data_IF_413969309294
#
_entry.id   IF_413969309294
#
_cell.length_a   1.000
_cell.length_b   1.000
_cell.length_c   1.000
_cell.angle_alpha   90.00
_cell.angle_beta   90.00
_cell.angle_gamma   90.00
#
_symmetry.space_group_name_H-M   'P 1'
#
loop_
_entity.id
_entity.type
_entity.pdbx_description
1 polymer ?
#
# COMPACT_ATOMS: atom_id res chain seq x y z
N UNK A 1 21.29 29.60 60.73
CA UNK A 1 19.76 28.99 60.05
C UNK A 1 18.71 29.46 59.32
N UNK A 2 18.97 30.81 58.80
CA UNK A 2 18.14 32.00 58.30
C UNK A 2 17.74 31.52 57.14
N UNK A 3 18.81 31.90 55.99
CA UNK A 3 19.30 31.06 54.40
C UNK A 3 18.63 30.20 54.07
N UNK A 4 18.94 28.84 55.12
CA UNK A 4 17.82 27.47 54.27
C UNK A 4 16.11 28.44 54.63
N UNK A 5 15.89 29.03 55.11
CA UNK A 5 14.31 28.86 55.28
C UNK A 5 13.96 29.92 54.26
N UNK A 6 14.67 30.91 53.86
CA UNK A 6 14.57 32.11 52.84
C UNK A 6 14.45 31.40 51.71
N UNK A 7 15.73 30.38 51.60
CA UNK A 7 15.40 29.80 50.17
C UNK A 7 14.62 28.99 49.72
N UNK A 8 13.86 28.06 50.90
CA UNK A 8 12.66 26.96 50.68
C UNK A 8 11.59 28.07 50.43
N UNK A 9 11.51 28.94 51.09
CA UNK A 9 9.99 29.84 51.17
C UNK A 9 9.90 30.64 49.37
N UNK A 10 11.27 31.10 48.96
CA UNK A 10 11.47 31.04 47.41
C UNK A 10 11.21 30.49 46.67
N UNK A 11 11.77 28.97 47.00
CA UNK A 11 11.08 27.90 45.81
C UNK A 11 10.02 27.70 46.09
N UNK A 12 9.24 27.91 47.06
CA UNK A 12 8.08 27.65 46.98
C UNK A 12 6.88 28.18 46.77
N UNK A 13 7.60 29.56 46.23
CA UNK A 13 6.90 30.99 45.66
C UNK A 13 6.61 31.05 44.52
N UNK A 14 7.95 30.24 43.74
CA UNK A 14 8.09 30.14 42.36
C UNK A 14 7.38 29.19 41.59
N UNK A 15 6.39 30.25 40.77
CA UNK A 15 5.31 29.24 39.69
C UNK A 15 5.39 29.07 38.76
N UNK A 16 7.53 29.28 38.19
CA UNK A 16 7.36 29.22 37.14
C UNK A 16 7.24 27.60 36.27
N UNK A 17 7.75 26.66 37.33
CA UNK A 17 8.32 25.95 37.59
C UNK A 17 6.84 25.13 37.37
N UNK A 18 5.36 25.69 37.29
CA UNK A 18 4.11 25.19 37.53
C UNK A 18 4.24 24.25 35.66
N UNK A 19 4.10 25.57 34.53
CA UNK A 19 3.54 25.54 32.95
C UNK A 19 4.83 24.38 32.44
N UNK A 20 5.71 23.99 33.45
CA UNK A 20 6.99 22.71 32.98
C UNK A 20 6.46 21.74 33.69
N UNK A 21 5.44 20.94 34.65
CA UNK A 21 5.11 20.19 35.06
C UNK A 21 3.32 19.91 34.48
N UNK A 22 3.09 21.07 33.67
CA UNK A 22 1.50 21.00 32.88
C UNK A 22 1.96 19.98 31.59
N UNK A 23 3.48 20.93 31.31
CA UNK A 23 3.45 20.31 29.72
C UNK A 23 4.47 18.82 29.94
N UNK A 24 5.00 19.00 30.76
CA UNK A 24 5.41 17.21 30.95
C UNK A 24 4.29 16.32 31.51
N UNK A 25 2.78 16.67 32.01
CA UNK A 25 1.45 15.97 31.23
C UNK A 25 1.24 15.85 30.24
N UNK A 26 1.20 17.22 29.44
CA UNK A 26 0.39 17.06 28.30
C UNK A 26 1.26 16.74 27.00
N UNK A 27 2.78 16.89 27.21
CA UNK A 27 3.12 16.91 26.09
C UNK A 27 3.25 15.14 25.34
N UNK A 28 3.88 14.27 26.49
CA UNK A 28 3.07 13.09 25.71
C UNK A 28 2.09 12.65 24.73
N UNK A 29 0.78 12.86 25.48
CA UNK A 29 -0.23 12.86 24.29
C UNK A 29 -0.04 13.80 23.55
N UNK A 30 0.14 14.95 23.47
CA UNK A 30 0.34 15.61 22.21
C UNK A 30 1.36 15.03 21.11
N UNK A 31 2.40 14.32 21.49
CA UNK A 31 3.33 13.77 21.16
C UNK A 31 3.04 12.90 19.75
N UNK A 32 2.68 11.97 20.80
CA UNK A 32 1.53 10.54 20.27
C UNK A 32 0.78 11.16 18.87
N UNK A 33 -0.20 12.11 19.70
CA UNK A 33 -1.14 12.51 18.20
C UNK A 33 -0.24 13.23 17.12
N UNK A 34 0.48 13.98 17.24
CA UNK A 34 2.01 14.49 16.49
C UNK A 34 2.53 13.27 15.55
N UNK A 35 3.28 12.40 15.82
CA UNK A 35 3.39 10.98 15.58
C UNK A 35 2.81 10.45 14.54
N UNK A 36 1.29 10.12 14.93
CA UNK A 36 0.26 9.43 14.67
C UNK A 36 -0.10 10.05 13.36
N UNK A 37 -0.60 11.34 12.88
CA UNK A 37 -0.55 12.12 12.22
C UNK A 37 0.82 12.28 11.18
N UNK A 38 1.91 12.10 11.69
CA UNK A 38 3.11 11.80 10.12
C UNK A 38 3.33 10.40 10.35
N UNK A 39 2.78 9.49 10.52
CA UNK A 39 2.84 8.11 10.34
C UNK A 39 1.36 8.33 9.16
N UNK A 40 0.05 8.63 9.39
CA UNK A 40 -0.72 9.14 8.33
C UNK A 40 -0.57 9.30 7.28
N UNK A 41 0.53 10.40 7.33
CA UNK A 41 0.78 11.64 6.19
C UNK A 41 1.50 11.28 5.48
N UNK A 42 2.40 10.04 6.18
CA UNK A 42 3.75 9.45 5.11
C UNK A 42 3.39 8.11 4.44
N UNK A 43 2.09 7.10 5.01
CA UNK A 43 1.39 6.58 4.43
C UNK A 43 0.62 7.07 2.95
N UNK A 44 0.11 8.29 3.02
CA UNK A 44 -0.72 8.69 1.94
C UNK A 44 0.06 9.21 0.57
N UNK A 45 1.28 9.86 1.44
CA UNK A 45 2.52 9.97 0.14
C UNK A 45 2.98 9.02 -0.37
N UNK A 46 3.21 7.97 0.12
CA UNK A 46 3.54 6.59 -0.18
C UNK A 46 2.44 6.31 -1.40
N UNK A 47 0.90 6.08 -0.94
CA UNK A 47 -0.22 5.94 -1.89
C UNK A 47 -0.03 6.23 -2.94
N UNK A 48 0.40 7.83 -3.26
CA UNK A 48 0.34 8.94 -4.18
C UNK A 48 1.52 8.84 -5.17
N UNK A 49 3.06 8.29 -4.49
CA UNK A 49 3.72 7.65 -5.56
C UNK A 49 3.54 6.86 -6.35
N UNK A 50 2.51 6.01 -5.41
CA UNK A 50 2.67 4.30 -5.96
C UNK A 50 1.28 4.43 -7.28
N UNK A 51 0.76 4.99 -6.80
CA UNK A 51 -0.51 5.62 -7.53
C UNK A 51 0.11 6.31 -8.97
N UNK A 52 0.68 7.41 -8.77
CA UNK A 52 1.47 8.11 -9.92
C UNK A 52 2.23 7.09 -10.78
N UNK A 53 3.27 6.45 -10.26
CA UNK A 53 3.70 4.87 -10.93
C UNK A 53 3.09 4.26 -11.78
N UNK A 54 2.22 3.55 -10.84
CA UNK A 54 1.21 2.81 -11.58
C UNK A 54 0.14 3.32 -12.95
N UNK A 55 -0.27 4.69 -12.63
CA UNK A 55 -0.82 5.10 -13.65
C UNK A 55 -0.11 6.01 -14.90
N UNK A 56 1.55 5.88 -14.75
CA UNK A 56 2.43 6.24 -15.46
C UNK A 56 2.69 4.81 -16.57
N UNK A 57 2.91 4.19 -15.60
CA UNK A 57 2.78 2.26 -16.42
C UNK A 57 1.78 2.09 -17.53
N UNK A 58 0.51 2.74 -17.11
CA UNK A 58 -0.65 1.85 -17.56
C UNK A 58 -0.58 3.28 -19.19
N UNK A 59 0.12 4.17 -19.35
CA UNK A 59 0.21 5.05 -20.53
C UNK A 59 1.20 4.72 -21.09
N UNK A 60 2.34 3.94 -20.48
CA UNK A 60 3.64 3.84 -21.23
C UNK A 60 3.30 1.68 -21.56
N UNK A 61 2.66 1.71 -21.19
CA UNK A 61 1.99 0.01 -21.61
C UNK A 61 1.48 0.05 -23.08
N UNK A 62 1.18 1.10 -23.49
CA UNK A 62 0.40 1.18 -25.21
C UNK A 62 1.64 1.75 -25.83
N UNK A 63 3.19 1.88 -25.65
CA UNK A 63 4.01 1.91 -26.39
C UNK A 63 4.81 0.31 -26.53
N UNK A 64 5.50 0.11 -28.33
CA UNK A 64 5.67 -1.30 -28.65
C UNK A 64 6.53 -1.68 -27.48
N UNK A 65 7.11 -1.17 -27.49
CA UNK A 65 8.60 -1.50 -26.48
C UNK A 65 7.67 -2.16 -24.87
N UNK A 66 7.01 -2.05 -25.08
CA UNK A 66 6.54 -2.89 -23.04
C UNK A 66 5.52 -3.44 -23.99
N UNK A 67 4.87 -3.34 -24.53
CA UNK A 67 3.89 -4.68 -25.44
C UNK A 67 4.37 -6.17 -25.13
N UNK A 68 5.48 -6.13 -25.48
CA UNK A 68 6.46 -7.27 -25.77
C UNK A 68 6.94 -7.95 -24.67
N UNK A 69 7.41 -6.69 -23.91
CA UNK A 69 8.73 -6.96 -22.76
C UNK A 69 7.97 -6.59 -21.64
N UNK A 70 6.64 -7.18 -20.73
CA UNK A 70 6.38 -6.61 -19.65
C UNK A 70 7.46 -6.88 -18.30
N UNK A 71 7.92 -7.21 -18.36
CA UNK A 71 9.04 -7.38 -17.32
C UNK A 71 9.90 -5.60 -17.23
N UNK A 72 10.17 -5.20 -18.23
CA UNK A 72 10.66 -3.64 -18.07
C UNK A 72 9.64 -3.14 -18.20
N UNK A 73 8.29 -2.72 -17.95
CA UNK A 73 7.56 -1.90 -17.43
C UNK A 73 7.28 -2.51 -15.77
N UNK A 74 7.49 -3.71 -15.28
CA UNK A 74 7.49 -3.59 -13.77
C UNK A 74 8.93 -3.02 -13.51
N UNK A 75 9.73 -3.24 -13.87
CA UNK A 75 11.14 -2.79 -13.92
C UNK A 75 10.99 -1.13 -13.35
N UNK A 76 10.43 -1.02 -14.71
CA UNK A 76 10.25 0.72 -14.34
C UNK A 76 9.16 1.29 -13.38
N UNK A 77 8.32 0.40 -12.85
CA UNK A 77 7.49 1.19 -11.71
C UNK A 77 8.24 0.87 -10.40
N UNK A 78 8.74 -0.07 -10.40
CA UNK A 78 9.74 -0.65 -9.62
C UNK A 78 11.08 0.58 -9.00
N UNK A 79 11.25 1.02 -9.96
CA UNK A 79 12.73 1.98 -10.02
C UNK A 79 12.29 2.60 -9.76
N UNK A 80 10.75 3.78 -9.93
CA UNK A 80 10.00 4.87 -9.65
C UNK A 80 9.24 5.23 -8.11
N UNK A 81 9.32 4.24 -7.75
CA UNK A 81 8.93 3.87 -6.49
C UNK A 81 10.08 3.43 -5.41
N UNK A 82 11.53 2.96 -5.98
CA UNK A 82 12.36 2.58 -5.10
C UNK A 82 13.03 4.16 -5.13
N UNK A 83 12.83 4.79 -5.90
CA UNK A 83 13.51 6.18 -6.12
C UNK A 83 13.04 6.96 -4.45
N UNK A 84 12.20 6.78 -3.96
CA UNK A 84 11.30 7.24 -2.50
C UNK A 84 11.76 6.34 -1.64
N UNK A 85 11.18 4.96 -1.75
CA UNK A 85 11.21 3.87 -0.98
C UNK A 85 12.54 3.00 -1.47
N UNK A 86 13.07 3.02 -1.17
CA UNK A 86 14.36 2.18 -1.29
C UNK A 86 14.47 0.93 -0.86
N UNK A 87 13.56 0.70 0.36
CA UNK A 87 13.55 -0.76 0.88
C UNK A 87 12.24 -1.06 0.38
N UNK A 88 11.45 -0.74 -0.27
CA UNK A 88 10.05 -1.03 -0.44
C UNK A 88 10.21 -2.39 -1.06
N UNK A 89 9.78 -3.29 -1.00
CA UNK A 89 9.31 -4.62 -1.41
C UNK A 89 7.62 -4.55 -2.71
N UNK A 90 8.19 -4.48 -3.73
CA UNK A 90 7.29 -3.90 -4.82
C UNK A 90 6.95 -5.27 -5.66
N UNK A 91 5.29 -6.01 -5.49
CA UNK A 91 5.36 -7.04 -6.31
C UNK A 91 4.23 -7.18 -7.11
N UNK A 92 4.16 -7.10 -8.58
CA UNK A 92 3.18 -7.06 -9.27
C UNK A 92 2.48 -8.96 -9.48
N UNK A 93 0.92 -8.37 -9.80
CA UNK A 93 -0.03 -9.30 -10.01
C UNK A 93 -0.80 -8.71 -11.32
N UNK A 94 -1.46 -9.83 -12.49
CA UNK A 94 -1.63 -9.31 -13.65
C UNK A 94 -3.04 -10.64 -13.63
N UNK A 95 -4.03 -10.21 -13.81
CA UNK A 95 -5.32 -10.90 -14.33
C UNK A 95 -5.48 -10.58 -16.28
N UNK A 96 -5.91 -10.87 -16.69
CA UNK A 96 -6.45 -10.86 -17.68
C UNK A 96 -8.08 -11.31 -18.22
N UNK A 97 -8.96 -10.76 -19.04
CA UNK A 97 -10.04 -10.67 -18.93
C UNK A 97 -10.35 -10.45 -20.33
N UNK A 98 -11.55 -11.08 -20.95
CA UNK A 98 -11.62 -10.79 -23.00
C UNK A 98 -12.73 -9.47 -22.83
N UNK A 99 -12.97 -8.92 -21.69
CA UNK A 99 -14.09 -7.58 -21.81
C UNK A 99 -14.21 -6.71 -20.74
N UNK A 100 -13.75 -5.33 -20.46
CA UNK A 100 -14.19 -4.83 -19.32
C UNK A 100 -15.57 -5.35 -18.47
N UNK A 101 -16.33 -5.53 -18.91
CA UNK A 101 -17.35 -6.24 -18.22
C UNK A 101 -17.33 -7.36 -16.79
N UNK A 102 -16.26 -7.92 -17.26
CA UNK A 102 -16.07 -9.00 -16.68
C UNK A 102 -15.25 -9.18 -15.35
N UNK A 103 -14.96 -7.77 -15.09
CA UNK A 103 -13.87 -7.08 -14.05
C UNK A 103 -15.03 -6.63 -13.22
N UNK A 104 -16.65 -6.68 -13.17
CA UNK A 104 -17.38 -6.25 -12.16
C UNK A 104 -18.20 -7.63 -12.43
N UNK A 105 -17.83 -9.22 -12.31
CA UNK A 105 -18.53 -10.06 -12.04
C UNK A 105 -18.30 -10.10 -10.32
N UNK A 106 -19.16 -10.77 -9.60
CA UNK A 106 -18.78 -11.33 -8.37
C UNK A 106 -17.99 -12.63 -8.01
N UNK A 107 -17.09 -12.34 -7.12
CA UNK A 107 -15.60 -13.31 -7.01
C UNK A 107 -16.44 -14.47 -6.44
N UNK A 108 -16.48 -15.69 -6.95
CA UNK A 108 -16.69 -16.87 -6.41
C UNK A 108 -15.30 -17.19 -5.48
N UNK A 109 -15.43 -17.81 -4.25
CA UNK A 109 -14.51 -18.31 -3.89
C UNK A 109 -14.08 -19.86 -2.74
N UNK A 110 -13.37 -20.47 -2.77
CA UNK A 110 -13.35 -21.94 -2.56
C UNK A 110 -12.63 -22.21 -1.69
N UNK A 111 -13.06 -21.72 -0.27
CA UNK A 111 -12.67 -22.08 1.34
C UNK A 111 -12.23 -23.51 1.59
N UNK A 112 -10.73 -23.66 1.27
CA UNK A 112 -10.43 -24.62 1.24
C UNK A 112 -10.33 -25.09 2.62
N UNK A 113 -9.77 -24.36 3.65
CA UNK A 113 -9.63 -24.90 5.42
C UNK A 113 -11.13 -25.26 5.88
N UNK A 114 -11.97 -24.74 5.21
CA UNK A 114 -13.35 -23.94 5.67
C UNK A 114 -13.66 -22.84 7.23
N UNK A 115 -12.57 -22.09 6.63
CA UNK A 115 -11.98 -20.92 8.25
C UNK A 115 -13.06 -19.47 8.12
N UNK A 116 -13.86 -19.44 6.94
CA UNK A 116 -15.09 -18.81 6.66
C UNK A 116 -14.01 -16.89 6.09
N UNK A 117 -12.88 -17.37 5.86
CA UNK A 117 -11.27 -16.08 5.18
C UNK A 117 -11.41 -16.81 3.98
N UNK A 118 -11.01 -16.00 2.96
CA UNK A 118 -10.45 -15.95 1.90
C UNK A 118 -8.77 -16.03 2.18
N UNK A 119 -7.92 -16.82 1.78
CA UNK A 119 -6.86 -17.45 2.25
C UNK A 119 -6.11 -17.54 0.71
N UNK A 120 -4.99 -17.49 1.11
CA UNK A 120 -3.87 -17.31 0.13
C UNK A 120 -3.84 -18.44 -0.94
N UNK A 121 -4.10 -19.63 -0.15
CA UNK A 121 -4.68 -21.05 -0.77
C UNK A 121 -6.04 -21.47 -1.46
N UNK A 122 -6.70 -20.41 -1.17
CA UNK A 122 -8.06 -20.60 -1.36
C UNK A 122 -7.79 -20.03 -3.08
N UNK A 123 -8.44 -20.85 -3.76
CA UNK A 123 -8.97 -20.97 -5.21
C UNK A 123 -10.46 -19.75 -5.24
N UNK A 124 -9.90 -18.91 -6.31
CA UNK A 124 -11.18 -17.76 -6.79
C UNK A 124 -11.41 -17.94 -8.28
N UNK A 125 -12.86 -17.83 -8.75
CA UNK A 125 -13.37 -17.86 -9.97
C UNK A 125 -13.89 -16.41 -10.17
N UNK A 126 -13.62 -15.76 -11.07
CA UNK A 126 -13.29 -14.01 -11.00
C UNK A 126 -13.68 -13.67 -12.77
N UNK A 127 -13.98 -14.54 -13.68
CA UNK A 127 -14.36 -14.72 -14.87
C UNK A 127 -12.86 -14.16 -15.62
N UNK A 128 -11.49 -13.97 -14.95
CA UNK A 128 -10.08 -13.78 -15.59
C UNK A 128 -9.26 -14.97 -15.23
N UNK A 129 -8.25 -14.73 -16.15
CA UNK A 129 -7.44 -15.70 -15.80
C UNK A 129 -5.92 -14.91 -15.55
N UNK A 130 -4.53 -15.89 -14.61
CA UNK A 130 -3.97 -15.27 -13.77
C UNK A 130 -2.66 -15.10 -15.54
N UNK A 131 -2.34 -14.09 -15.40
CA UNK A 131 -1.06 -13.82 -16.00
C UNK A 131 -1.84 -12.76 -17.21
N UNK A 132 -1.38 -11.94 -18.29
CA UNK A 132 -0.61 -11.01 -19.15
C UNK A 132 -2.09 -10.80 -20.10
N UNK A 133 -2.61 -12.28 -20.68
CA UNK A 133 -3.65 -12.37 -21.74
C UNK A 133 -2.93 -12.15 -23.06
N UNK A 134 -3.56 -12.86 -23.85
CA UNK A 134 -2.91 -12.51 -25.74
C UNK A 134 -3.54 -11.22 -26.18
N UNK A 135 -3.45 -10.69 -27.30
CA UNK A 135 -3.69 -9.62 -27.59
C UNK A 135 -5.48 -9.29 -27.69
N UNK A 136 -5.55 -7.77 -27.54
CA UNK A 136 -6.89 -7.25 -27.24
C UNK A 136 -7.28 -7.66 -26.22
N UNK A 137 -7.14 -8.39 -25.67
CA UNK A 137 -7.31 -8.62 -23.42
C UNK A 137 -6.99 -7.64 -22.95
N UNK A 138 -8.15 -7.35 -22.05
CA UNK A 138 -7.77 -6.73 -21.20
C UNK A 138 -7.43 -6.85 -19.76
N UNK A 139 -6.48 -6.27 -19.28
CA UNK A 139 -5.09 -6.63 -18.39
C UNK A 139 -5.60 -5.66 -16.97
N UNK A 140 -6.16 -6.52 -16.06
CA UNK A 140 -6.37 -5.28 -14.82
C UNK A 140 -4.79 -5.62 -13.74
N UNK A 141 -4.04 -4.83 -14.36
CA UNK A 141 -2.70 -4.48 -13.33
C UNK A 141 -2.39 -3.97 -12.24
N UNK A 142 -2.11 -4.79 -11.10
CA UNK A 142 -2.23 -4.68 -9.55
C UNK A 142 -0.78 -4.27 -9.04
N UNK A 143 -0.09 -3.44 -8.60
CA UNK A 143 1.02 -2.85 -7.87
C UNK A 143 0.76 -3.32 -6.62
N UNK A 144 1.29 -3.91 -5.84
CA UNK A 144 1.20 -3.94 -4.40
C UNK A 144 3.00 -3.85 -3.63
N UNK A 145 2.75 -2.38 -3.00
CA UNK A 145 3.95 -2.05 -2.15
C UNK A 145 4.15 -2.43 -0.34
N UNK A 146 5.26 -2.81 -0.22
CA UNK A 146 5.31 -3.06 1.23
C UNK A 146 6.58 -2.27 2.11
N UNK A 147 6.38 -1.63 2.87
CA UNK A 147 7.35 -0.55 3.40
C UNK A 147 7.28 -0.85 5.24
N UNK A 148 8.95 -0.17 5.33
CA UNK A 148 9.11 -0.23 6.87
C UNK A 148 7.97 1.20 7.03
N UNK A 149 6.93 1.54 8.32
CA UNK A 149 6.86 2.45 9.02
C UNK A 149 8.39 3.37 9.48
N UNK A 150 7.97 4.45 9.46
CA UNK A 150 9.16 5.64 9.93
C UNK A 150 8.89 5.70 11.37
N UNK A 151 7.65 6.07 12.00
CA UNK A 151 7.74 6.26 13.21
C UNK A 151 7.16 5.32 14.08
N UNK A 152 7.90 4.54 15.49
CA UNK A 152 7.99 3.52 16.09
C UNK A 152 6.02 3.53 16.55
N UNK A 153 5.10 4.35 16.26
CA UNK A 153 3.99 4.45 16.69
C UNK A 153 2.89 2.95 16.69
N UNK A 154 3.36 2.56 15.67
CA UNK A 154 3.23 1.01 15.97
C UNK A 154 3.38 0.30 17.03
N UNK A 155 4.59 0.49 17.96
CA UNK A 155 5.03 -0.48 18.71
C UNK A 155 4.47 -0.13 20.16
N UNK A 156 3.39 0.74 20.16
CA UNK A 156 3.24 1.61 20.96
C UNK A 156 1.54 1.29 20.76
N UNK A 157 0.90 0.83 19.97
CA UNK A 157 -0.44 0.68 19.21
C UNK A 157 -0.25 -0.65 19.13
N UNK A 158 0.25 -1.89 19.52
CA UNK A 158 0.66 -3.41 18.88
C UNK A 158 0.46 -3.59 17.45
N UNK A 159 0.81 -3.21 16.50
CA UNK A 159 0.37 -3.07 15.09
C UNK A 159 2.09 -3.64 14.50
N UNK A 160 1.81 -3.49 13.34
CA UNK A 160 2.88 -4.08 12.23
C UNK A 160 3.77 -2.89 12.34
N UNK A 161 4.95 -2.92 11.79
CA UNK A 161 5.98 -2.45 11.70
C UNK A 161 6.13 -2.41 10.24
N UNK A 162 5.24 -2.82 9.46
CA UNK A 162 4.99 -2.85 8.11
C UNK A 162 4.00 -2.35 7.98
N UNK A 163 3.75 -1.02 6.64
CA UNK A 163 2.54 -1.01 5.75
C UNK A 163 2.57 -1.67 4.60
N UNK A 164 1.43 -1.82 3.89
CA UNK A 164 1.38 -2.25 2.64
C UNK A 164 0.24 -1.71 1.69
N UNK A 165 0.42 -1.08 0.82
CA UNK A 165 -0.52 -0.21 -0.25
C UNK A 165 -0.46 -1.10 -1.12
N UNK A 166 -1.74 -0.87 -2.11
CA UNK A 166 -2.06 -1.50 -3.21
C UNK A 166 -2.31 -0.46 -4.26
N UNK A 167 -2.12 -0.57 -5.53
CA UNK A 167 -2.81 0.94 -7.24
C UNK A 167 -2.99 -0.47 -7.80
N UNK A 168 -4.06 -0.13 -8.82
CA UNK A 168 -4.85 -0.80 -9.69
C UNK A 168 -4.93 -0.04 -10.86
N UNK A 169 -4.63 -0.72 -11.98
CA UNK A 169 -4.79 -0.17 -13.55
C UNK A 169 -5.25 -0.98 -14.09
N UNK A 170 -6.03 -0.38 -15.37
CA UNK A 170 -6.80 -1.69 -16.28
C UNK A 170 -5.50 -0.84 -17.78
N UNK A 171 -4.98 -2.09 -17.95
CA UNK A 171 -4.52 -2.05 -19.51
C UNK A 171 -5.14 -2.82 -20.53
N UNK A 172 -5.18 -2.34 -21.70
CA UNK A 172 -5.24 -3.31 -22.75
C UNK A 172 -4.50 -4.04 -23.62
N UNK A 173 -3.83 -4.94 -23.47
CA UNK A 173 -3.03 -5.72 -25.02
C UNK A 173 -3.24 -5.25 -26.56
N UNK A 174 -2.16 -4.96 -27.45
CA UNK A 174 -2.12 -4.87 -28.50
C UNK A 174 -1.80 -6.28 -28.91
N UNK A 175 -1.90 -6.21 -30.40
CA UNK A 175 -3.01 -5.84 -31.36
C UNK A 175 -4.58 -5.79 -30.77
N UNK A 176 -5.50 -4.74 -31.30
CA UNK A 176 -6.58 -4.66 -30.47
C UNK A 176 -7.50 -5.93 -31.64
N UNK A 177 -7.10 -6.43 -33.05
CA UNK A 177 -7.63 -6.63 -34.05
C UNK A 177 -7.71 -7.94 -33.89
N UNK A 178 -6.96 -8.93 -33.12
CA UNK A 178 -6.51 -10.52 -33.25
C UNK A 178 -7.05 -10.96 -32.11
N UNK A 179 -7.68 -10.56 -31.26
CA UNK A 179 -7.80 -11.21 -29.60
C UNK A 179 -8.51 -12.70 -30.16
N UNK A 180 -8.41 -13.35 -29.02
CA UNK A 180 -8.95 -14.89 -28.82
C UNK A 180 -8.96 -14.75 -27.57
N UNK A 181 -10.43 -15.61 -27.54
CA UNK A 181 -11.05 -15.46 -26.45
C UNK A 181 -10.24 -16.42 -25.13
N UNK A 182 -10.70 -15.83 -23.91
CA UNK A 182 -9.55 -16.07 -22.76
C UNK A 182 -10.21 -17.43 -21.90
N UNK A 183 -9.57 -18.31 -21.72
CA UNK A 183 -10.23 -19.36 -20.42
C UNK A 183 -9.93 -19.07 -19.55
N UNK A 184 -11.09 -18.59 -18.34
CA UNK A 184 -10.99 -18.20 -17.22
C UNK A 184 -10.49 -19.39 -16.54
N UNK A 185 -9.69 -18.88 -15.45
CA UNK A 185 -9.50 -19.79 -14.14
C UNK A 185 -10.65 -20.39 -13.60
N UNK A 186 -11.05 -21.56 -13.27
CA UNK A 186 -11.88 -22.16 -12.62
C UNK A 186 -11.10 -23.40 -11.74
N UNK A 187 -12.18 -23.57 -10.53
CA UNK A 187 -11.26 -24.26 -9.37
C UNK A 187 -11.90 -25.71 -9.65
N UNK A 188 -10.65 -26.38 -9.76
CA UNK A 188 -11.17 -27.87 -9.27
C UNK A 188 -11.80 -27.97 -8.38
N UNK A 189 -12.95 -28.61 -8.80
CA UNK A 189 -13.93 -29.34 -7.70
C UNK A 189 -13.29 -30.87 -6.91
#
# INVERSE_FOLDING_TARGET
MSRRRALIRRLRRDRRGVALVEFALTAPLFLLILMGIFDFCWQMYAQQVLQGAVAKAGRDSTLELYSSDQSALDARVKEQVQQVFAGADVKFTRRAYDEFSKLNVPRRYYDTNKNGYLDAEDCFEDGGKAGNGGADDVVLYTVTMRFDRVLPVWKMLGQSPYSTLSAVTILRNQPFANGSDITPDSCLK
#
